data_IF_089308942418
#
_entry.id   IF_089308942418
#
_cell.length_a   1.000
_cell.length_b   1.000
_cell.length_c   1.000
_cell.angle_alpha   90.00
_cell.angle_beta   90.00
_cell.angle_gamma   90.00
#
_symmetry.space_group_name_H-M   'P 1'
#
loop_
_entity.id
_entity.type
_entity.pdbx_description
1 polymer ?
#
# COMPACT_ATOMS: atom_id res chain seq x y z
N UNK A 1 5.64 -17.09 -5.38
CA UNK A 1 5.37 -15.63 -5.68
C UNK A 1 5.11 -14.82 -5.40
N UNK A 2 5.91 -13.39 -4.80
CA UNK A 2 6.14 -12.96 -4.12
C UNK A 2 5.54 -11.39 -3.50
N UNK A 3 4.81 -10.79 -4.77
CA UNK A 3 4.38 -9.90 -4.45
C UNK A 3 3.12 -9.24 -3.99
N UNK A 4 2.14 -10.15 -3.75
CA UNK A 4 0.52 -10.12 -3.26
C UNK A 4 0.55 -11.33 -2.02
N UNK A 5 -0.26 -10.98 -0.81
CA UNK A 5 -0.68 -12.42 -0.33
C UNK A 5 -1.71 -12.22 -0.63
N UNK A 6 -1.79 -13.35 -0.27
CA UNK A 6 -3.54 -14.33 -1.14
C UNK A 6 -5.10 -13.53 -0.91
N UNK A 7 -4.59 -12.85 -0.25
CA UNK A 7 -5.60 -11.82 0.91
C UNK A 7 -6.13 -10.84 -0.16
N UNK A 8 -5.37 -10.67 -1.31
CA UNK A 8 -6.11 -9.87 -1.79
C UNK A 8 -5.83 -10.32 -3.26
N UNK A 9 -6.01 -11.66 -3.80
CA UNK A 9 -5.81 -12.40 -5.45
C UNK A 9 -6.35 -11.67 -6.34
N UNK A 10 -7.43 -11.04 -6.44
CA UNK A 10 -8.43 -9.95 -7.50
C UNK A 10 -8.39 -8.53 -7.25
N UNK A 11 -7.14 -7.76 -6.27
CA UNK A 11 -7.14 -6.70 -5.48
C UNK A 11 -5.75 -6.27 -6.18
N UNK A 12 -5.36 -6.01 -7.22
CA UNK A 12 -3.78 -5.64 -8.09
C UNK A 12 -3.49 -4.45 -7.17
N UNK A 13 -4.43 -3.65 -6.94
CA UNK A 13 -4.05 -2.40 -6.30
C UNK A 13 -3.08 -2.08 -4.74
N UNK A 14 -3.82 -3.61 -4.00
CA UNK A 14 -3.24 -3.55 -2.68
C UNK A 14 -1.55 -4.30 -3.30
N UNK A 15 -1.62 -4.94 -4.07
CA UNK A 15 -0.35 -5.48 -4.10
C UNK A 15 1.04 -4.40 -4.85
N UNK A 16 0.29 -3.30 -5.61
CA UNK A 16 0.92 -2.77 -6.18
C UNK A 16 1.24 -1.44 -5.04
N UNK A 17 0.47 -1.01 -3.78
CA UNK A 17 0.86 -0.59 -2.41
C UNK A 17 1.92 -0.77 -1.79
N UNK A 18 1.88 -2.34 -1.78
CA UNK A 18 3.02 -3.26 -1.20
C UNK A 18 4.24 -2.41 -2.09
N UNK A 19 4.10 -3.13 -3.07
CA UNK A 19 5.57 -2.99 -3.85
C UNK A 19 5.97 -1.14 -3.74
N UNK A 20 5.04 0.01 -4.09
CA UNK A 20 5.27 0.93 -3.55
C UNK A 20 5.85 1.46 -2.44
N UNK A 21 5.63 0.54 -1.17
CA UNK A 21 6.03 0.71 0.00
C UNK A 21 7.70 0.35 0.40
N UNK A 22 7.69 -0.68 -0.23
CA UNK A 22 9.40 -1.28 -0.35
C UNK A 22 9.96 -0.71 -1.13
N UNK A 23 9.73 0.65 -1.58
CA UNK A 23 10.35 1.53 -1.98
C UNK A 23 10.83 1.43 -3.55
N UNK A 24 9.76 0.64 -4.29
CA UNK A 24 9.85 0.84 -5.50
C UNK A 24 9.44 1.71 -6.66
N UNK A 25 9.85 2.19 -7.19
CA UNK A 25 9.28 3.30 -8.42
C UNK A 25 8.25 2.41 -9.44
N UNK A 26 8.02 3.22 -9.72
CA UNK A 26 6.38 2.89 -10.84
C UNK A 26 6.96 3.45 -12.04
N UNK A 27 7.41 3.36 -13.31
CA UNK A 27 7.31 3.60 -14.58
C UNK A 27 6.83 3.18 -15.56
N UNK A 28 5.72 3.81 -15.81
CA UNK A 28 4.58 3.63 -16.95
C UNK A 28 5.07 4.24 -18.29
N UNK A 29 5.15 2.77 -19.31
CA UNK A 29 5.67 3.42 -20.48
C UNK A 29 4.22 4.37 -21.29
N UNK A 30 4.29 5.01 -21.97
CA UNK A 30 3.61 6.14 -22.48
C UNK A 30 2.72 5.28 -24.06
N UNK A 31 3.49 4.61 -24.28
CA UNK A 31 2.93 3.70 -25.20
C UNK A 31 2.61 2.36 -25.00
N UNK A 32 2.49 1.63 -23.80
CA UNK A 32 2.19 0.13 -23.61
C UNK A 32 1.11 0.21 -22.47
N UNK A 33 0.30 1.09 -22.42
CA UNK A 33 -0.99 1.24 -21.04
C UNK A 33 -2.29 0.69 -21.92
N UNK A 34 -3.06 -0.15 -21.75
CA UNK A 34 -4.19 -0.20 -21.76
C UNK A 34 -5.27 0.51 -21.10
N UNK A 35 -5.92 1.37 -21.60
CA UNK A 35 -6.68 2.13 -21.01
C UNK A 35 -8.39 0.90 -20.97
N UNK A 36 -8.21 0.17 -20.10
CA UNK A 36 -9.59 -0.57 -19.63
C UNK A 36 -10.86 -0.07 -19.08
N UNK A 37 -12.02 0.29 -20.41
CA UNK A 37 -13.27 0.98 -20.28
C UNK A 37 -13.88 0.00 -19.46
N UNK A 38 -14.94 0.02 -18.31
CA UNK A 38 -15.27 -0.42 -17.43
C UNK A 38 -16.59 -0.85 -17.99
N UNK A 39 -16.51 -1.90 -19.23
CA UNK A 39 -17.98 -2.68 -19.51
C UNK A 39 -18.13 -3.54 -18.64
N UNK A 40 -17.41 -3.71 -17.21
CA UNK A 40 -17.79 -4.31 -16.33
C UNK A 40 -19.41 -4.06 -15.43
N UNK A 41 -20.36 -4.71 -15.89
CA UNK A 41 -21.66 -4.71 -14.69
C UNK A 41 -20.98 -4.50 -13.50
N UNK A 42 -21.30 -3.49 -12.79
CA UNK A 42 -21.59 -2.58 -11.57
C UNK A 42 -21.58 -4.45 -10.51
N UNK A 43 -20.79 -5.12 -10.05
CA UNK A 43 -21.73 -5.84 -9.15
C UNK A 43 -22.39 -5.56 -7.88
N UNK A 44 -23.44 -5.83 -7.99
CA UNK A 44 -24.31 -4.49 -6.53
C UNK A 44 -23.50 -4.91 -5.30
N UNK A 45 -22.76 -4.42 -4.96
CA UNK A 45 -22.50 -4.55 -3.48
C UNK A 45 -22.99 -3.86 -2.79
N UNK A 46 -23.66 -4.90 -1.61
CA UNK A 46 -24.51 -4.30 -0.45
C UNK A 46 -23.37 -3.09 0.29
N UNK A 47 -24.28 -2.52 1.28
CA UNK A 47 -23.92 -1.22 2.16
C UNK A 47 -22.93 -2.50 3.13
N UNK A 48 -23.37 -3.95 3.42
CA UNK A 48 -22.25 -4.16 4.63
C UNK A 48 -21.59 -4.79 3.77
N UNK A 49 -21.32 -4.81 2.54
CA UNK A 49 -19.83 -6.01 2.03
C UNK A 49 -19.25 -4.43 1.93
N UNK A 50 -19.45 -3.15 1.27
CA UNK A 50 -18.58 -1.90 1.20
C UNK A 50 -18.07 -1.81 2.66
N UNK A 51 -19.02 -1.97 3.79
CA UNK A 51 -18.54 -1.60 5.49
C UNK A 51 -17.71 -2.38 5.94
N UNK A 52 -17.60 -3.72 5.35
CA UNK A 52 -16.22 -4.93 5.45
C UNK A 52 -14.98 -4.58 4.59
N UNK A 53 -15.35 -4.41 3.45
CA UNK A 53 -14.26 -3.46 2.46
C UNK A 53 -13.36 -2.96 2.78
N UNK A 54 -14.19 -1.55 3.34
CA UNK A 54 -13.48 -0.51 3.87
C UNK A 54 -12.57 -0.71 4.88
N UNK A 55 -12.88 -1.47 5.59
CA UNK A 55 -12.48 -1.83 7.09
C UNK A 55 -11.66 -2.80 7.05
N UNK A 56 -11.44 -3.69 6.34
CA UNK A 56 -10.51 -4.48 5.31
C UNK A 56 -9.41 -3.70 4.96
N UNK A 57 -9.50 -2.74 4.03
CA UNK A 57 -8.58 -1.82 3.52
C UNK A 57 -7.87 -1.07 5.09
N UNK A 58 -8.73 -0.67 5.71
CA UNK A 58 -7.94 0.45 6.43
C UNK A 58 -6.70 -0.57 7.18
N UNK A 59 -7.67 -1.67 7.88
CA UNK A 59 -6.36 -2.31 8.79
C UNK A 59 -5.26 -2.80 7.85
N UNK A 60 -5.26 -3.16 6.87
CA UNK A 60 -4.05 -3.73 5.51
C UNK A 60 -3.79 -2.63 5.51
N UNK A 61 -4.20 -0.99 5.10
CA UNK A 61 -3.01 -0.12 5.09
C UNK A 61 -2.25 -0.08 6.58
N UNK A 62 -2.67 -0.19 7.67
CA UNK A 62 -1.87 0.29 8.76
C UNK A 62 -1.11 -0.68 8.85
N UNK A 63 -1.33 -2.03 8.62
CA UNK A 63 -0.50 -3.62 8.66
C UNK A 63 0.52 -3.38 7.69
N UNK A 64 0.26 -2.93 6.67
CA UNK A 64 1.40 -2.84 5.85
C UNK A 64 2.35 -1.30 5.87
N UNK A 65 2.02 -0.51 6.61
CA UNK A 65 2.44 0.40 7.06
C UNK A 65 3.79 0.52 7.96
N UNK A 66 3.17 -0.62 8.97
CA UNK A 66 4.03 -1.01 9.98
C UNK A 66 4.74 -1.65 9.70
N UNK A 67 4.70 -2.96 9.27
CA UNK A 67 5.40 -3.95 8.28
C UNK A 67 7.05 -3.05 7.42
N UNK A 68 6.27 -2.48 6.76
CA UNK A 68 7.49 -1.86 5.73
C UNK A 68 8.40 -0.41 6.70
N UNK A 69 7.89 0.11 7.69
CA UNK A 69 8.51 1.30 8.04
C UNK A 69 8.96 0.44 9.11
N UNK A 70 8.89 -0.83 9.89
CA UNK A 70 9.82 -1.50 10.74
C UNK A 70 11.15 -2.17 10.25
N UNK A 71 10.84 -2.65 9.35
CA UNK A 71 11.87 -3.28 8.15
C UNK A 71 12.57 -2.42 7.74
N UNK A 72 12.68 -1.02 7.41
CA UNK A 72 13.37 0.22 7.41
C UNK A 72 14.12 0.54 8.37
N UNK A 73 13.78 0.75 9.21
CA UNK A 73 14.25 0.72 10.71
C UNK A 73 15.56 -0.23 11.01
N UNK A 74 15.18 -1.85 11.20
CA UNK A 74 15.83 -2.92 11.70
C UNK A 74 17.05 -2.63 10.46
N UNK A 75 16.78 -2.26 8.99
CA UNK A 75 18.05 -2.41 8.12
C UNK A 75 18.60 -1.19 8.36
N UNK A 76 18.32 -0.03 9.05
CA UNK A 76 19.03 1.31 9.25
C UNK A 76 18.57 2.79 8.04
N UNK A 77 18.31 1.85 7.07
CA UNK A 77 17.51 2.62 5.72
C UNK A 77 16.09 3.86 5.63
N UNK A 78 15.96 4.05 6.63
CA UNK A 78 14.63 5.04 7.48
C UNK A 78 15.00 5.93 6.37
N UNK A 79 15.99 6.78 6.70
CA UNK A 79 15.77 8.18 6.01
C UNK A 79 16.97 8.09 4.87
N UNK A 80 16.98 6.85 4.57
CA UNK A 80 17.51 6.62 2.25
C UNK A 80 15.91 7.07 1.53
N UNK A 81 16.46 7.57 0.50
CA UNK A 81 15.61 7.56 -0.63
C UNK A 81 14.59 6.45 -1.07
N UNK A 82 15.30 4.98 -0.90
CA UNK A 82 14.10 3.40 -0.79
C UNK A 82 13.22 4.01 0.51
N UNK A 83 13.34 4.58 1.45
CA UNK A 83 11.98 4.58 2.54
C UNK A 83 10.81 5.95 2.41
N UNK A 84 11.43 6.62 1.42
CA UNK A 84 10.46 7.77 1.19
C UNK A 84 9.16 7.71 1.43
N UNK A 85 9.20 6.88 0.08
CA UNK A 85 7.46 5.92 -0.54
C UNK A 85 6.25 5.75 1.19
N UNK A 86 7.27 5.24 1.61
CA UNK A 86 6.92 4.76 3.46
C UNK A 86 6.82 5.86 4.17
N UNK A 87 7.54 6.88 4.46
CA UNK A 87 7.84 7.95 4.56
C UNK A 87 6.14 8.30 4.49
N UNK A 88 5.91 8.75 3.10
CA UNK A 88 5.14 9.87 2.98
C UNK A 88 3.73 9.34 2.67
N UNK A 89 3.64 7.93 2.34
CA UNK A 89 2.30 7.23 2.33
C UNK A 89 2.10 7.24 3.83
N UNK A 90 2.32 6.46 4.45
CA UNK A 90 2.75 6.02 6.14
C UNK A 90 2.44 7.32 7.26
N UNK A 91 2.64 8.34 6.87
CA UNK A 91 2.92 9.29 8.00
C UNK A 91 1.50 9.45 9.23
N UNK A 92 0.31 9.49 8.51
CA UNK A 92 -0.54 9.21 9.01
C UNK A 92 -0.82 8.44 10.30
N UNK A 93 -0.56 6.94 10.02
CA UNK A 93 -0.79 5.69 10.52
C UNK A 93 0.96 5.53 11.51
N UNK A 94 1.89 6.01 10.82
CA UNK A 94 2.97 6.05 12.11
C UNK A 94 2.43 7.35 13.32
N UNK A 95 2.43 8.53 12.93
CA UNK A 95 1.89 9.63 13.94
C UNK A 95 0.40 8.51 15.10
N UNK A 96 -0.03 8.33 14.66
CA UNK A 96 -1.12 7.59 15.50
C UNK A 96 -0.29 6.48 16.18
N UNK A 97 0.60 5.64 15.78
CA UNK A 97 1.34 5.10 16.82
C UNK A 97 2.42 5.40 17.45
N UNK A 98 2.17 6.43 17.50
CA UNK A 98 3.46 6.93 18.50
C UNK A 98 4.56 6.84 18.09
N UNK A 99 4.94 6.42 16.49
CA UNK A 99 6.27 6.31 15.61
C UNK A 99 6.51 7.82 15.37
N UNK A 100 6.66 8.53 16.43
CA UNK A 100 7.53 9.83 16.10
C UNK A 100 8.88 9.82 15.45
N UNK A 101 9.43 9.59 14.52
CA UNK A 101 10.31 9.11 14.17
C UNK A 101 11.19 10.31 13.42
N UNK A 102 11.82 10.85 15.11
CA UNK A 102 12.87 11.84 15.03
C UNK A 102 13.78 12.05 14.27
N UNK A 103 13.91 12.67 13.46
CA UNK A 103 14.84 13.27 12.01
C UNK A 103 16.20 13.36 13.22
N UNK A 104 17.23 12.39 12.75
CA UNK A 104 18.63 12.74 13.30
C UNK A 104 19.37 14.06 12.74
#
# INVERSE_FOLDING_TARGET
MLWCPERFSNNQAACLFELYLSGADFWVLPNDFTVNQSIRKDVEITEREKTINTRLYQKFHEESCLKHARAFFAAGEWDSDRARHCRISCQKVLAVWGLVIRQA
#
